data_IF_237250497944
#
_entry.id   IF_237250497944
#
_cell.length_a   1.000
_cell.length_b   1.000
_cell.length_c   1.000
_cell.angle_alpha   90.00
_cell.angle_beta   90.00
_cell.angle_gamma   90.00
#
_symmetry.space_group_name_H-M   'P 1'
#
loop_
_entity.id
_entity.type
_entity.pdbx_description
1 polymer ?
#
# COMPACT_ATOMS: atom_id res chain seq x y z
N UNK A 1 49.47 38.30 -56.77
CA UNK A 1 49.75 38.75 -55.10
C UNK A 1 48.81 38.59 -54.55
N UNK A 2 48.05 37.01 -53.90
CA UNK A 2 46.79 37.32 -53.08
C UNK A 2 47.12 36.96 -51.62
N UNK A 3 47.23 37.36 -50.62
CA UNK A 3 47.36 36.74 -49.74
C UNK A 3 46.35 36.43 -48.83
N UNK A 4 46.09 35.68 -48.34
CA UNK A 4 45.08 34.35 -47.58
C UNK A 4 45.17 34.86 -46.16
N UNK A 5 44.31 34.95 -45.60
CA UNK A 5 44.19 35.52 -44.64
C UNK A 5 43.59 34.07 -43.54
N UNK A 6 43.95 33.58 -42.49
CA UNK A 6 43.60 32.29 -42.08
C UNK A 6 42.69 32.88 -40.57
N UNK A 7 41.67 32.87 -40.72
CA UNK A 7 41.04 33.04 -39.76
C UNK A 7 41.04 31.17 -38.40
N UNK A 8 41.46 31.56 -37.56
CA UNK A 8 41.24 30.47 -36.44
C UNK A 8 40.04 30.70 -35.76
N UNK A 9 39.13 29.67 -35.74
CA UNK A 9 38.07 29.39 -35.02
C UNK A 9 38.64 28.59 -33.70
N UNK A 10 38.54 29.50 -32.90
CA UNK A 10 38.67 28.74 -31.38
C UNK A 10 37.05 28.06 -31.01
N UNK A 11 37.11 27.21 -30.63
CA UNK A 11 35.84 26.30 -30.31
C UNK A 11 35.75 26.26 -28.51
N UNK A 12 35.30 26.88 -27.93
CA UNK A 12 35.11 26.88 -26.17
C UNK A 12 34.00 25.59 -26.38
N UNK A 13 34.48 24.57 -25.48
CA UNK A 13 33.43 23.72 -25.24
C UNK A 13 33.63 23.54 -23.57
N UNK A 14 32.06 23.98 -23.72
CA UNK A 14 31.34 24.24 -22.22
C UNK A 14 31.18 22.86 -21.80
N UNK A 15 31.85 22.48 -20.91
CA UNK A 15 31.73 21.46 -20.34
C UNK A 15 30.33 21.41 -18.82
N UNK A 16 29.40 21.13 -19.14
CA UNK A 16 28.01 20.80 -18.24
C UNK A 16 28.44 20.16 -17.33
N UNK A 17 28.75 20.12 -16.07
CA UNK A 17 28.51 19.49 -14.87
C UNK A 17 27.11 18.95 -14.65
N UNK A 18 26.61 18.02 -15.13
CA UNK A 18 25.41 17.33 -14.27
C UNK A 18 25.55 16.64 -12.84
N UNK A 19 25.45 18.06 -11.74
CA UNK A 19 25.40 17.36 -10.59
C UNK A 19 24.09 16.35 -10.42
N UNK A 20 24.70 14.77 -10.25
CA UNK A 20 23.70 14.27 -9.99
C UNK A 20 23.05 14.40 -8.26
N UNK A 21 21.52 14.94 -8.45
CA UNK A 21 21.29 14.67 -7.35
C UNK A 21 20.85 13.13 -6.26
N UNK A 22 21.75 12.93 -5.39
CA UNK A 22 21.40 11.92 -4.27
C UNK A 22 19.89 11.86 -4.25
N UNK A 23 19.20 10.74 -5.41
CA UNK A 23 18.07 10.10 -4.89
C UNK A 23 18.17 9.58 -3.79
N UNK A 24 17.40 10.10 -2.27
CA UNK A 24 17.79 9.59 -1.08
C UNK A 24 16.81 8.36 -1.13
N UNK A 25 17.23 7.08 -1.34
CA UNK A 25 16.34 6.15 -1.22
C UNK A 25 16.46 5.72 0.50
N UNK A 26 14.93 6.75 0.94
CA UNK A 26 14.13 5.84 2.31
C UNK A 26 13.85 4.97 2.17
N UNK A 27 15.03 3.95 2.72
CA UNK A 27 13.98 2.42 2.75
C UNK A 27 13.56 2.27 3.70
N UNK A 28 11.94 2.16 3.51
CA UNK A 28 11.18 2.04 4.40
C UNK A 28 11.11 0.93 5.30
N UNK A 29 11.09 0.87 6.44
CA UNK A 29 11.68 0.37 7.81
C UNK A 29 10.76 -0.92 7.76
N UNK A 30 11.30 -1.97 7.93
CA UNK A 30 10.69 -3.14 7.75
C UNK A 30 9.02 -3.59 8.34
N UNK A 31 9.13 -2.99 9.87
CA UNK A 31 8.08 -2.54 10.60
C UNK A 31 7.36 -1.76 10.52
N UNK A 32 5.84 -2.01 10.30
CA UNK A 32 5.11 -0.41 10.25
C UNK A 32 3.98 -0.98 10.67
N UNK A 33 3.22 -0.01 10.97
CA UNK A 33 0.91 -0.46 10.93
C UNK A 33 0.65 1.07 9.84
N UNK A 34 -0.17 0.32 9.48
CA UNK A 34 -1.18 1.25 8.43
C UNK A 34 -2.55 1.81 9.09
N UNK A 35 -2.19 3.23 8.86
CA UNK A 35 -3.39 4.06 9.02
C UNK A 35 -4.08 4.27 8.00
N UNK A 36 -5.39 4.71 8.44
CA UNK A 36 -6.74 5.14 6.89
C UNK A 36 -6.84 6.50 7.06
N UNK A 37 -6.58 6.93 5.96
CA UNK A 37 -7.20 8.36 5.85
C UNK A 37 -7.82 8.27 4.60
N UNK A 38 -9.62 8.55 5.21
CA UNK A 38 -10.45 8.58 4.00
C UNK A 38 -10.33 9.62 2.67
N UNK A 39 -10.46 9.01 1.85
CA UNK A 39 -10.51 9.78 0.27
C UNK A 39 -11.93 9.72 0.04
N UNK A 40 -13.10 10.07 0.46
CA UNK A 40 -14.25 9.64 0.28
C UNK A 40 -15.40 9.89 1.04
N UNK A 41 -16.56 9.09 0.88
CA UNK A 41 -17.42 9.65 1.95
C UNK A 41 -17.06 8.27 3.15
N UNK A 42 -17.16 9.16 4.54
CA UNK A 42 -16.56 8.30 5.38
C UNK A 42 -17.69 7.68 6.23
N UNK A 43 -17.70 6.54 7.37
CA UNK A 43 -18.39 5.98 7.83
C UNK A 43 -18.96 6.52 9.40
N UNK A 44 -19.88 5.86 10.04
CA UNK A 44 -20.18 5.95 11.08
C UNK A 44 -19.82 4.55 12.34
N UNK A 45 -19.33 5.06 13.13
CA UNK A 45 -18.54 5.90 13.20
C UNK A 45 -17.13 6.29 12.33
N UNK A 46 -16.65 7.84 12.34
CA UNK A 46 -15.22 7.53 11.40
C UNK A 46 -14.29 6.63 10.94
N UNK A 47 -14.10 6.35 10.41
CA UNK A 47 -12.41 5.93 10.00
C UNK A 47 -11.38 6.50 9.86
N UNK A 48 -11.26 8.06 9.98
CA UNK A 48 -10.27 8.61 9.99
C UNK A 48 -9.25 8.52 11.03
N UNK A 49 -7.65 8.23 10.58
CA UNK A 49 -7.16 7.47 11.66
C UNK A 49 -7.11 6.29 12.38
N UNK A 50 -7.94 5.64 11.88
CA UNK A 50 -7.82 3.62 12.44
C UNK A 50 -7.06 3.27 11.82
N UNK A 51 -6.37 2.10 12.28
CA UNK A 51 -5.32 1.57 11.97
C UNK A 51 -5.65 0.38 11.68
N UNK A 52 -5.32 -0.41 10.66
CA UNK A 52 -5.58 -2.16 10.35
C UNK A 52 -4.92 -2.95 11.56
N UNK A 53 -5.79 -3.81 11.96
CA UNK A 53 -5.51 -4.97 12.81
C UNK A 53 -6.35 -6.05 12.17
N UNK A 54 -6.03 -7.79 12.58
CA UNK A 54 -7.15 -8.68 12.22
C UNK A 54 -7.45 -9.15 13.42
N UNK A 55 -8.87 -10.14 12.91
CA UNK A 55 -9.06 -10.84 13.45
C UNK A 55 -9.64 -12.56 13.17
N UNK A 56 -8.78 -12.90 13.27
CA UNK A 56 -8.94 -14.57 13.64
C UNK A 56 -10.33 -15.20 12.91
N UNK A 57 -10.85 -16.17 11.55
CA UNK A 57 -11.89 -16.03 11.36
C UNK A 57 -11.70 -18.01 11.24
N UNK A 58 -10.42 -18.40 10.73
CA UNK A 58 -10.20 -19.95 10.64
C UNK A 58 -8.66 -19.86 11.29
N UNK A 59 -8.49 -21.39 11.65
CA UNK A 59 -7.21 -21.82 11.71
C UNK A 59 -6.00 -21.10 10.57
N UNK A 60 -5.12 -20.77 11.57
CA UNK A 60 -4.01 -19.59 10.31
C UNK A 60 -5.18 -18.97 9.05
N UNK A 61 -6.04 -18.55 9.25
CA UNK A 61 -6.61 -17.41 8.47
C UNK A 61 -7.53 -16.34 9.59
N UNK A 62 -7.53 -14.83 8.99
CA UNK A 62 -7.74 -13.97 9.97
C UNK A 62 -8.10 -13.30 8.75
N UNK A 63 -9.46 -11.99 8.74
CA UNK A 63 -9.88 -11.26 8.03
C UNK A 63 -9.14 -9.85 8.82
N UNK A 64 -8.80 -8.94 7.91
CA UNK A 64 -8.13 -7.86 8.36
C UNK A 64 -9.07 -6.90 8.67
N UNK A 65 -9.18 -5.70 9.72
CA UNK A 65 -9.88 -5.60 10.24
C UNK A 65 -9.68 -3.84 10.77
N UNK A 66 -10.41 -2.71 10.76
CA UNK A 66 -9.97 -1.51 11.50
C UNK A 66 -10.27 -1.49 12.68
N UNK A 67 -9.14 -0.47 13.55
CA UNK A 67 -9.30 -0.39 15.12
C UNK A 67 -8.79 1.12 15.17
N UNK A 68 -9.13 1.18 16.67
CA UNK A 68 -8.64 2.48 17.78
C UNK A 68 -7.44 2.85 16.80
N UNK A 69 -6.89 3.95 16.77
CA UNK A 69 -5.91 4.47 16.67
C UNK A 69 -4.96 4.34 17.86
N UNK A 70 -3.62 3.26 17.75
CA UNK A 70 -2.38 3.01 18.56
C UNK A 70 -3.09 1.63 18.80
N UNK A 71 -4.09 0.83 18.67
CA UNK A 71 -4.25 -0.57 18.45
C UNK A 71 -4.17 -1.11 17.28
N UNK A 72 -3.42 -1.05 16.35
CA UNK A 72 -2.62 -1.55 15.18
C UNK A 72 -1.97 -2.20 15.25
N UNK A 73 -2.02 -3.47 14.24
CA UNK A 73 -1.22 -4.52 13.91
C UNK A 73 0.20 -4.05 13.33
N UNK A 74 1.13 -4.69 14.00
CA UNK A 74 2.64 -4.16 13.00
C UNK A 74 2.84 -5.40 11.60
N UNK A 75 2.70 -4.52 10.54
CA UNK A 75 3.18 -5.43 9.68
C UNK A 75 4.76 -5.34 9.21
N UNK A 76 4.55 -6.00 7.80
CA UNK A 76 6.47 -6.43 7.50
C UNK A 76 6.02 -6.39 6.13
N UNK A 77 7.40 -5.83 5.58
CA UNK A 77 7.46 -6.20 4.22
C UNK A 77 8.69 -6.90 3.81
N UNK A 78 8.30 -8.12 2.99
CA UNK A 78 9.37 -8.98 2.42
C UNK A 78 9.27 -9.49 1.00
N UNK A 79 9.59 -8.42 0.12
CA UNK A 79 10.38 -8.12 -1.28
C UNK A 79 8.84 -7.89 -1.49
N UNK A 80 7.99 -8.44 -2.61
CA UNK A 80 6.51 -7.50 -3.06
C UNK A 80 5.35 -8.23 -2.16
N UNK A 81 5.67 -8.71 -0.79
CA UNK A 81 4.67 -9.51 -0.20
C UNK A 81 4.31 -8.74 1.29
N UNK A 82 2.95 -8.26 2.09
CA UNK A 82 3.05 -7.29 2.85
C UNK A 82 2.22 -8.66 4.45
N UNK A 83 2.69 -8.48 5.75
CA UNK A 83 2.41 -9.77 6.15
C UNK A 83 2.63 -9.28 7.39
N UNK A 84 2.36 -10.27 8.78
CA UNK A 84 2.64 -10.45 9.70
C UNK A 84 3.53 -11.34 10.83
N UNK A 85 4.64 -11.06 11.38
CA UNK A 85 5.70 -11.92 11.71
C UNK A 85 5.23 -13.23 12.37
N UNK A 86 4.22 -13.05 13.24
CA UNK A 86 3.79 -13.57 14.36
C UNK A 86 1.69 -13.59 13.73
N UNK A 87 1.10 -14.49 13.37
CA UNK A 87 -0.29 -14.71 13.11
C UNK A 87 -1.29 -14.41 14.77
N UNK A 88 -0.91 -15.26 15.68
CA UNK A 88 -1.51 -15.24 16.82
C UNK A 88 -0.60 -14.78 18.24
N UNK A 89 0.68 -15.75 18.06
CA UNK A 89 1.65 -15.71 19.49
C UNK A 89 3.15 -15.63 18.91
N UNK A 90 3.45 -15.40 19.48
CA UNK A 90 5.36 -15.28 19.21
C UNK A 90 6.03 -16.69 18.61
N UNK A 91 5.14 -17.40 18.70
CA UNK A 91 5.77 -19.03 17.92
C UNK A 91 4.77 -19.02 17.17
N UNK A 92 3.72 -18.56 16.33
CA UNK A 92 2.92 -18.78 15.41
C UNK A 92 3.67 -18.21 13.83
N UNK A 93 3.34 -19.11 12.94
CA UNK A 93 4.15 -18.71 11.61
C UNK A 93 3.69 -17.79 11.54
N UNK A 94 4.11 -16.85 10.49
CA UNK A 94 4.44 -15.51 9.93
C UNK A 94 3.00 -15.64 8.53
N UNK A 95 2.16 -14.83 8.49
CA UNK A 95 1.31 -14.67 7.64
C UNK A 95 1.20 -13.62 6.81
N UNK A 96 0.82 -13.69 5.07
CA UNK A 96 0.66 -12.81 4.24
C UNK A 96 -0.52 -12.45 4.43
N UNK A 97 -0.70 -11.33 3.31
CA UNK A 97 -1.90 -10.57 3.08
C UNK A 97 -1.95 -11.27 1.35
N UNK A 98 -3.14 -11.66 1.52
CA UNK A 98 -3.99 -12.11 0.80
C UNK A 98 -4.90 -11.01 -0.17
N UNK A 99 -4.86 -10.53 -1.43
CA UNK A 99 -5.74 -9.76 -1.91
C UNK A 99 -5.95 -10.72 -3.38
N UNK A 100 -7.89 -10.72 -3.13
CA UNK A 100 -8.89 -11.43 -4.15
C UNK A 100 -9.59 -10.48 -4.66
N UNK A 101 -8.92 -9.71 -5.96
CA UNK A 101 -9.60 -8.78 -7.35
C UNK A 101 -10.90 -9.49 -7.65
N UNK A 102 -11.86 -9.23 -7.87
CA UNK A 102 -13.08 -9.37 -8.67
C UNK A 102 -14.05 -8.43 -9.11
N UNK A 103 -15.63 -9.26 -9.10
CA UNK A 103 -16.32 -8.17 -8.92
C UNK A 103 -16.93 -7.90 -10.68
N UNK A 104 -17.34 -6.50 -11.40
CA UNK A 104 -17.54 -6.71 -12.85
C UNK A 104 -16.73 -5.44 -12.97
N UNK A 105 -16.91 -4.57 -14.38
CA UNK A 105 -15.81 -3.87 -15.00
C UNK A 105 -16.15 -2.73 -13.94
N UNK A 106 -17.55 -2.39 -13.16
CA UNK A 106 -17.63 -1.22 -12.94
C UNK A 106 -17.92 -1.45 -11.28
N UNK A 107 -18.46 -2.56 -10.91
CA UNK A 107 -18.59 -2.88 -9.61
C UNK A 107 -17.51 -4.14 -8.89
N UNK A 108 -16.53 -3.69 -7.65
CA UNK A 108 -15.88 -4.42 -7.32
C UNK A 108 -16.57 -5.68 -6.64
N UNK A 109 -16.20 -6.78 -6.12
CA UNK A 109 -16.38 -8.22 -5.50
C UNK A 109 -16.01 -7.26 -3.96
N UNK A 110 -17.46 -8.01 -2.89
CA UNK A 110 -17.23 -7.61 -1.69
C UNK A 110 -16.34 -8.62 -0.90
N UNK A 111 -15.17 -9.04 -1.52
CA UNK A 111 -13.89 -9.72 -0.85
C UNK A 111 -13.18 -8.97 0.27
N UNK A 112 -13.07 -9.59 0.98
CA UNK A 112 -13.11 -9.21 2.44
C UNK A 112 -10.85 -9.86 2.02
N UNK A 113 -10.05 -8.33 2.11
CA UNK A 113 -8.40 -8.78 2.25
C UNK A 113 -8.41 -9.45 3.78
N UNK A 114 -7.67 -10.58 3.24
CA UNK A 114 -7.26 -11.76 4.56
C UNK A 114 -5.90 -11.87 4.51
N UNK A 115 -5.20 -12.09 6.16
CA UNK A 115 -3.86 -12.69 6.34
C UNK A 115 -4.30 -14.23 6.49
N UNK A 116 -3.37 -15.27 5.42
CA UNK A 116 -2.52 -16.33 5.49
C UNK A 116 -1.60 -16.91 5.73
N UNK A 117 -1.01 -18.61 6.66
CA UNK A 117 -0.44 -18.62 6.79
C UNK A 117 0.41 -18.93 5.60
N UNK A 118 1.42 -19.34 5.51
CA UNK A 118 2.18 -19.81 4.48
C UNK A 118 1.80 -19.49 2.87
N UNK A 119 0.77 -18.83 2.96
CA UNK A 119 0.29 -17.98 1.55
C UNK A 119 0.53 -16.15 1.94
N UNK A 120 0.60 -15.71 0.14
CA UNK A 120 0.80 -14.13 0.45
C UNK A 120 0.18 -13.68 -1.31
N UNK A 121 -0.39 -12.65 -1.33
CA UNK A 121 -0.56 -12.09 -2.76
C UNK A 121 1.00 -11.12 -3.54
N UNK A 122 1.59 -11.75 -4.13
CA UNK A 122 3.06 -10.93 -4.96
C UNK A 122 2.21 -9.68 -5.33
N UNK A 123 3.27 -8.57 -5.21
CA UNK A 123 2.64 -6.98 -6.14
C UNK A 123 2.09 -6.52 -4.93
N UNK A 124 1.54 -6.79 -3.35
CA UNK A 124 0.95 -5.76 -2.65
C UNK A 124 2.59 -5.57 -1.97
N UNK A 125 2.75 -4.14 -2.06
CA UNK A 125 4.03 -3.00 -1.53
C UNK A 125 3.33 -2.05 -0.78
N UNK A 126 3.94 -1.40 0.34
CA UNK A 126 3.86 -0.32 0.55
C UNK A 126 5.04 0.62 1.05
N UNK A 127 4.48 2.06 -0.17
CA UNK A 127 5.61 2.97 -0.31
C UNK A 127 4.70 4.54 0.53
N UNK A 128 5.56 5.20 0.28
CA UNK A 128 5.00 6.53 1.31
C UNK A 128 4.15 6.84 0.24
N UNK A 129 3.72 6.58 -0.50
CA UNK A 129 2.05 6.97 -0.53
C UNK A 129 0.89 6.00 0.21
N UNK A 130 1.36 4.90 0.56
CA UNK A 130 0.69 3.95 1.63
C UNK A 130 0.64 2.17 0.83
N UNK A 131 -0.24 1.74 0.94
CA UNK A 131 -0.61 -0.01 0.54
C UNK A 131 -0.91 0.00 -0.41
N UNK A 132 -0.09 -0.45 -1.69
CA UNK A 132 -0.52 -0.75 -3.03
C UNK A 132 -0.60 -2.19 -3.48
N UNK A 133 -1.76 -2.17 -4.62
CA UNK A 133 -1.83 -3.46 -5.37
C UNK A 133 -2.03 -2.78 -6.55
N UNK A 134 -1.97 -3.55 -7.56
CA UNK A 134 -1.98 -3.75 -9.24
C UNK A 134 -2.81 -2.30 -9.36
N UNK A 135 -2.27 -0.79 -8.78
CA UNK A 135 -2.98 0.05 -9.14
C UNK A 135 -4.21 0.74 -8.82
N UNK A 136 -4.97 -0.58 -8.19
CA UNK A 136 -6.28 -0.11 -7.49
C UNK A 136 -6.60 0.47 -6.17
N UNK A 137 -7.39 0.11 -5.77
CA UNK A 137 -7.58 1.27 -4.28
C UNK A 137 -8.40 0.46 -2.99
N UNK A 138 -8.54 0.65 -2.09
CA UNK A 138 -9.43 0.02 -0.76
C UNK A 138 -9.96 0.75 -0.39
N UNK A 139 -11.19 0.27 0.67
CA UNK A 139 -12.33 0.17 0.62
C UNK A 139 -12.53 -0.47 2.26
N UNK A 140 -13.22 -0.10 3.02
CA UNK A 140 -13.41 -0.16 4.44
C UNK A 140 -15.10 -0.74 4.14
N UNK A 141 -15.49 -2.02 4.64
CA UNK A 141 -16.59 -2.11 4.52
C UNK A 141 -17.07 -3.01 5.35
N UNK A 142 -18.36 -2.31 6.36
CA UNK A 142 -19.30 -3.09 7.10
C UNK A 142 -19.24 -4.17 6.75
N UNK A 143 -19.13 -5.21 7.99
CA UNK A 143 -19.11 -6.98 7.74
C UNK A 143 -19.43 -7.57 8.82
N UNK A 144 -20.41 -8.07 9.14
CA UNK A 144 -20.67 -8.60 10.32
C UNK A 144 -20.07 -8.47 12.19
N UNK A 145 -20.62 -6.74 12.17
CA UNK A 145 -20.37 -6.06 13.05
C UNK A 145 -18.96 -5.42 13.41
N UNK A 146 -18.13 -5.95 12.59
CA UNK A 146 -16.35 -4.96 12.22
C UNK A 146 -16.92 -4.36 10.74
N UNK A 147 -15.74 -3.29 10.84
CA UNK A 147 -15.39 -3.22 9.49
C UNK A 147 -14.01 -3.75 9.08
N UNK A 148 -14.10 -4.26 7.83
CA UNK A 148 -12.99 -5.22 7.02
C UNK A 148 -12.56 -4.53 5.73
N UNK A 149 -11.27 -4.52 5.40
CA UNK A 149 -10.25 -4.18 4.26
C UNK A 149 -11.17 -4.96 3.37
N UNK A 150 -11.31 -4.44 2.02
CA UNK A 150 -11.86 -4.93 0.76
C UNK A 150 -10.90 -4.24 -0.12
N UNK A 151 -10.66 -5.13 -1.41
CA UNK A 151 -10.02 -4.05 -2.59
C UNK A 151 -10.65 -3.86 -3.94
N UNK A 152 -10.51 -3.01 -4.78
CA UNK A 152 -11.47 -2.70 -5.68
C UNK A 152 -10.18 -2.44 -7.13
N UNK A 153 -10.47 -3.21 -8.04
CA UNK A 153 -9.59 -3.20 -8.72
C UNK A 153 -9.74 -1.34 -9.80
N UNK A 154 -8.83 -0.77 -9.97
CA UNK A 154 -8.79 0.48 -11.23
C UNK A 154 -9.95 0.85 -12.10
N UNK A 155 -11.08 1.83 -12.08
CA UNK A 155 -12.19 2.00 -12.61
C UNK A 155 -13.06 1.30 -12.30
N UNK A 156 -13.23 0.49 -10.60
CA UNK A 156 -14.21 0.12 -10.06
C UNK A 156 -14.95 1.41 -9.13
N UNK A 157 -15.97 1.61 -8.72
CA UNK A 157 -17.03 2.34 -8.06
C UNK A 157 -16.64 1.66 -6.67
N UNK A 158 -16.56 2.80 -5.83
CA UNK A 158 -16.86 2.36 -4.53
C UNK A 158 -18.12 1.35 -4.22
N UNK A 159 -18.17 0.47 -3.32
CA UNK A 159 -20.02 -0.23 -2.77
C UNK A 159 -20.57 1.21 -1.97
N UNK A 160 -21.75 0.68 -2.17
CA UNK A 160 -22.58 1.75 -1.65
C UNK A 160 -22.71 1.67 -0.13
N UNK A 161 -22.14 0.90 0.95
CA UNK A 161 -22.11 0.95 2.47
C UNK A 161 -20.36 1.38 2.74
N UNK A 162 -19.59 1.51 1.92
CA UNK A 162 -18.11 1.16 2.17
C UNK A 162 -17.74 2.79 1.63
N UNK A 163 -16.19 2.82 2.59
CA UNK A 163 -15.79 4.34 2.75
C UNK A 163 -14.74 4.13 1.48
N UNK A 164 -13.96 4.64 1.09
CA UNK A 164 -12.66 5.18 0.24
C UNK A 164 -11.49 5.12 1.38
N UNK A 165 -10.65 4.75 1.48
CA UNK A 165 -9.36 4.85 2.29
C UNK A 165 -7.90 4.78 1.62
N UNK A 166 -7.33 5.12 2.05
CA UNK A 166 -5.82 5.25 2.06
C UNK A 166 -5.09 4.89 3.07
N UNK A 167 -4.05 3.64 3.24
CA UNK A 167 -3.40 3.28 4.25
C UNK A 167 -1.81 3.82 4.23
N UNK A 168 -1.96 4.21 4.75
CA UNK A 168 -0.48 5.15 5.19
C UNK A 168 0.21 4.71 5.76
N UNK A 169 1.62 4.31 5.88
CA UNK A 169 2.52 3.77 7.05
C UNK A 169 2.85 4.42 8.36
N UNK A 170 2.72 4.07 9.53
CA UNK A 170 3.26 4.86 10.83
C UNK A 170 5.13 3.54 11.05
N UNK A 171 5.48 4.43 11.31
CA UNK A 171 6.76 3.86 12.13
C UNK A 171 7.23 4.26 13.35
#
# INVERSE_FOLDING_TARGET
MVMQTLLKATILAAAATAASIPVRSTSIPDAFRLSATVTGLDLNPSLQGQELTYVSNADCQANIVFAPAGEGATFYTTGEIVGVNHFSDDSSPGAGMIVTPGGTATVPSSNVVELQCSASTTGVSVTSDGLQYLGGAWMACPRDGAVVLSFKQAGQRTLASCADVQLLPIY
#
